data_IF_442363344503
#
_entry.id   IF_442363344503
#
_cell.length_a   1.000
_cell.length_b   1.000
_cell.length_c   1.000
_cell.angle_alpha   90.00
_cell.angle_beta   90.00
_cell.angle_gamma   90.00
#
_symmetry.space_group_name_H-M   'P 1'
#
loop_
_entity.id
_entity.type
_entity.pdbx_description
1 polymer ?
#
# COMPACT_ATOMS: atom_id res chain seq x y z
N UNK A 1 -3.66 -29.24 2.41
CA UNK A 1 -2.04 -28.52 3.57
C UNK A 1 -2.12 -27.31 3.22
N UNK A 2 -2.39 -26.23 4.94
CA UNK A 2 -2.23 -25.32 4.50
C UNK A 2 -0.93 -24.85 4.73
N UNK A 3 0.01 -24.24 3.84
CA UNK A 3 1.34 -23.83 3.88
C UNK A 3 1.10 -22.67 4.71
N UNK A 4 1.75 -22.29 5.92
CA UNK A 4 1.39 -21.31 6.95
C UNK A 4 2.75 -19.84 6.17
N UNK A 5 2.05 -18.96 6.22
CA UNK A 5 2.30 -17.88 5.62
C UNK A 5 4.01 -17.31 6.09
N UNK A 6 4.18 -18.08 7.27
CA UNK A 6 5.71 -18.43 7.05
C UNK A 6 6.81 -19.24 6.23
N UNK A 7 6.37 -19.90 5.92
CA UNK A 7 6.84 -20.73 4.61
C UNK A 7 6.94 -20.41 3.36
N UNK A 8 5.94 -19.06 3.04
CA UNK A 8 6.17 -18.65 2.15
C UNK A 8 7.52 -17.55 2.26
N UNK A 9 7.67 -16.90 3.22
CA UNK A 9 8.93 -15.90 3.76
C UNK A 9 10.28 -16.74 3.44
N UNK A 10 10.76 -18.03 4.14
CA UNK A 10 11.42 -19.14 3.73
C UNK A 10 11.68 -19.21 2.22
N UNK A 11 10.69 -19.81 1.51
CA UNK A 11 10.87 -20.04 -0.01
C UNK A 11 11.13 -18.36 -0.38
N UNK A 12 10.93 -17.26 -0.17
CA UNK A 12 11.16 -16.16 -0.90
C UNK A 12 12.50 -15.32 -0.74
N UNK A 13 12.50 -15.89 0.69
CA UNK A 13 14.20 -15.19 1.27
C UNK A 13 15.37 -16.20 0.05
N UNK A 14 14.75 -17.64 -0.39
CA UNK A 14 16.22 -18.16 -0.80
C UNK A 14 16.33 -17.75 -2.28
N UNK A 15 14.59 -17.29 -2.93
CA UNK A 15 14.56 -16.95 -4.10
C UNK A 15 15.34 -14.51 -4.02
N UNK A 16 15.21 -14.84 -3.13
CA UNK A 16 16.29 -13.18 -3.14
C UNK A 16 17.23 -12.98 -3.24
N UNK A 17 17.94 -14.41 -3.38
CA UNK A 17 19.83 -14.13 -3.46
C UNK A 17 19.73 -15.26 -4.68
N UNK A 18 18.96 -15.54 -5.56
CA UNK A 18 18.69 -15.38 -7.09
C UNK A 18 18.55 -14.18 -7.40
N UNK A 19 17.67 -13.38 -7.09
CA UNK A 19 17.49 -12.16 -7.70
C UNK A 19 18.40 -11.30 -7.61
N UNK A 20 19.82 -11.30 -6.28
CA UNK A 20 20.54 -10.65 -6.41
C UNK A 20 21.50 -10.62 -7.55
N UNK A 21 21.81 -11.67 -8.51
CA UNK A 21 22.27 -11.74 -9.21
C UNK A 21 21.64 -10.95 -11.06
N UNK A 22 19.96 -10.80 -10.80
CA UNK A 22 19.57 -10.94 -11.32
C UNK A 22 18.49 -9.31 -11.04
N UNK A 23 18.32 -7.85 -11.04
CA UNK A 23 17.74 -6.96 -10.31
C UNK A 23 16.40 -6.95 -11.36
N UNK A 24 16.33 -7.17 -12.74
CA UNK A 24 14.94 -7.40 -13.58
C UNK A 24 13.90 -8.34 -13.35
N UNK A 25 14.47 -9.28 -12.34
CA UNK A 25 13.05 -9.92 -11.74
C UNK A 25 12.09 -9.69 -10.37
N UNK A 26 12.96 -8.24 -9.77
CA UNK A 26 12.20 -7.92 -8.15
C UNK A 26 10.93 -7.55 -8.41
N UNK A 27 10.11 -7.04 -9.51
CA UNK A 27 9.05 -6.49 -9.66
C UNK A 27 8.07 -7.82 -9.71
N UNK A 28 8.68 -8.79 -10.56
CA UNK A 28 7.87 -9.87 -10.65
C UNK A 28 7.52 -10.73 -9.29
N UNK A 29 9.11 -10.88 -8.69
CA UNK A 29 8.90 -11.31 -7.44
C UNK A 29 8.21 -10.74 -6.18
N UNK A 30 8.43 -9.49 -5.84
CA UNK A 30 6.81 -8.85 -5.19
C UNK A 30 5.68 -9.25 -5.46
N UNK A 31 5.28 -8.74 -6.66
CA UNK A 31 3.65 -9.29 -7.07
C UNK A 31 3.35 -11.10 -7.10
N UNK A 32 4.59 -11.68 -7.47
CA UNK A 32 4.31 -13.05 -7.32
C UNK A 32 3.89 -13.32 -5.38
N UNK A 33 4.87 -13.30 -4.61
CA UNK A 33 4.56 -13.04 -3.23
C UNK A 33 3.38 -12.24 -2.49
N UNK A 34 2.68 -10.98 -3.04
CA UNK A 34 1.82 -10.45 -2.95
C UNK A 34 0.35 -11.11 -3.06
N UNK A 35 0.47 -11.88 -4.51
CA UNK A 35 -0.86 -12.72 -4.91
C UNK A 35 -0.84 -13.90 -4.47
N UNK A 36 0.41 -14.45 -3.30
CA UNK A 36 0.33 -15.57 -2.60
C UNK A 36 -0.35 -15.40 -1.19
N UNK A 37 -0.12 -13.96 -0.80
CA UNK A 37 -0.47 -13.56 0.80
C UNK A 37 -1.78 -13.01 0.45
N UNK A 38 -2.39 -12.54 -0.80
CA UNK A 38 -3.84 -12.26 -0.80
C UNK A 38 -4.45 -13.37 -1.27
N UNK A 39 -4.13 -14.39 -1.74
CA UNK A 39 -5.25 -15.67 -1.62
C UNK A 39 -5.31 -16.40 -0.51
N UNK A 40 -4.15 -16.18 0.33
CA UNK A 40 -4.44 -16.87 1.95
C UNK A 40 -5.34 -15.85 2.40
N UNK A 41 -5.03 -14.74 2.88
CA UNK A 41 -6.13 -13.84 3.38
C UNK A 41 -7.67 -13.82 2.83
N UNK A 42 -7.39 -13.46 1.63
CA UNK A 42 -8.84 -13.89 1.18
C UNK A 42 -9.60 -14.88 1.36
N UNK A 43 -9.12 -16.20 1.22
CA UNK A 43 -9.42 -17.34 1.82
C UNK A 43 -10.09 -17.36 2.83
N UNK A 44 -9.53 -17.01 3.93
CA UNK A 44 -9.48 -16.96 5.41
C UNK A 44 -10.71 -16.03 5.46
N UNK A 45 -10.34 -14.74 5.07
CA UNK A 45 -11.53 -14.26 5.42
C UNK A 45 -12.79 -14.20 5.04
N UNK A 46 -13.00 -15.16 3.78
CA UNK A 46 -13.97 -15.80 2.99
C UNK A 46 -14.81 -16.94 4.20
N UNK A 47 -13.80 -17.46 4.33
CA UNK A 47 -14.54 -19.01 5.10
C UNK A 47 -14.73 -18.61 6.30
N UNK A 48 -14.01 -17.59 7.02
CA UNK A 48 -14.82 -17.00 7.97
C UNK A 48 -16.20 -15.70 7.83
N UNK A 49 -16.96 -16.34 6.61
CA UNK A 49 -18.26 -15.41 6.31
C UNK A 49 -18.22 -14.07 6.49
N UNK A 50 -16.98 -13.31 6.26
CA UNK A 50 -16.94 -11.81 6.73
C UNK A 50 -17.54 -11.14 5.57
N UNK A 51 -16.91 -11.91 4.07
CA UNK A 51 -17.37 -10.87 2.79
C UNK A 51 -18.73 -10.52 2.65
N UNK A 52 -19.42 -10.80 3.72
CA UNK A 52 -21.50 -10.24 3.40
C UNK A 52 -21.26 -9.17 4.06
N UNK A 53 -20.87 -8.90 4.79
CA UNK A 53 -20.53 -7.64 5.94
C UNK A 53 -19.37 -6.34 5.78
N UNK A 54 -18.06 -7.32 5.51
CA UNK A 54 -17.10 -6.59 5.73
C UNK A 54 -16.25 -6.79 4.19
N UNK A 55 -15.34 -5.80 4.06
CA UNK A 55 -14.27 -5.55 2.55
C UNK A 55 -12.54 -5.21 3.24
N UNK A 56 -12.35 -6.76 2.72
CA UNK A 56 -11.20 -6.42 3.32
C UNK A 56 -10.27 -5.89 2.49
N UNK A 57 -9.64 -4.90 2.95
CA UNK A 57 -8.46 -4.19 1.83
C UNK A 57 -6.97 -4.13 2.09
N UNK A 58 -6.22 -3.86 1.29
CA UNK A 58 -4.72 -3.95 1.34
C UNK A 58 -4.26 -2.23 1.25
N UNK A 59 -3.23 -1.82 2.20
CA UNK A 59 -2.90 -0.38 1.97
C UNK A 59 -1.50 -0.27 1.88
N UNK A 60 -1.12 1.03 1.74
CA UNK A 60 0.51 1.37 2.27
C UNK A 60 1.24 0.54 0.81
N UNK A 61 2.49 -0.28 1.50
CA UNK A 61 3.36 -0.96 0.11
C UNK A 61 2.63 -2.36 -0.29
N UNK A 62 2.05 -2.89 0.95
CA UNK A 62 0.90 -4.14 0.26
C UNK A 62 -0.15 -3.80 -0.74
N UNK A 63 -0.74 -2.48 0.03
CA UNK A 63 -1.58 -1.74 -1.54
C UNK A 63 -1.08 -1.89 -2.90
N UNK A 64 0.68 -1.59 -2.63
CA UNK A 64 0.82 -1.08 -4.26
C UNK A 64 1.76 -2.31 -4.81
N UNK A 65 1.45 -3.73 -3.89
CA UNK A 65 1.84 -4.80 -4.35
C UNK A 65 3.45 -5.12 -4.15
N UNK A 66 3.99 -3.74 -3.47
CA UNK A 66 5.19 -3.63 -3.00
C UNK A 66 6.15 -4.65 -1.44
N UNK A 67 5.31 -5.48 -1.90
CA UNK A 67 5.40 -6.53 -0.04
C UNK A 67 6.74 -7.24 0.12
N UNK A 68 7.63 -6.22 0.57
CA UNK A 68 9.12 -6.99 0.63
C UNK A 68 8.86 -8.09 1.50
N UNK A 69 10.05 -9.29 2.05
CA UNK A 69 9.70 -10.04 2.84
C UNK A 69 9.48 -9.38 4.36
N UNK A 70 10.30 -8.69 4.41
CA UNK A 70 10.64 -8.01 5.70
C UNK A 70 9.51 -6.61 6.12
N UNK A 71 8.44 -6.78 5.13
CA UNK A 71 7.38 -5.56 4.95
C UNK A 71 6.24 -6.12 5.61
N UNK A 72 5.87 -5.08 6.70
CA UNK A 72 4.76 -5.50 7.43
C UNK A 72 3.70 -5.06 6.38
N UNK A 73 2.40 -6.16 6.62
CA UNK A 73 0.98 -5.87 6.05
C UNK A 73 0.29 -5.29 6.83
N UNK A 74 -0.04 -4.20 5.92
CA UNK A 74 -0.93 -2.98 6.05
C UNK A 74 -2.70 -3.62 5.57
N UNK A 75 -3.27 -3.60 6.44
CA UNK A 75 -4.93 -3.92 6.10
C UNK A 75 -5.77 -2.79 6.98
N UNK A 76 -6.61 -2.62 5.80
CA UNK A 76 -8.30 -2.25 6.34
C UNK A 76 -9.05 -2.75 6.62
N UNK A 77 -10.39 -3.48 7.08
CA UNK A 77 -11.58 -3.77 6.78
C UNK A 77 -12.88 -2.97 7.00
N UNK A 78 -13.25 -2.66 6.43
CA UNK A 78 -14.33 -1.66 6.02
C UNK A 78 -15.50 -2.36 6.07
N UNK A 79 -16.56 -1.86 7.35
CA UNK A 79 -17.44 -2.76 8.23
C UNK A 79 -18.51 -1.50 7.19
N UNK A 80 -19.47 -2.55 6.56
CA UNK A 80 -20.56 -1.63 6.07
C UNK A 80 -21.84 -1.21 7.26
N UNK A 81 -21.69 -2.63 8.05
CA UNK A 81 -23.30 -2.39 9.07
C UNK A 81 -22.63 -2.13 10.60
N UNK A 82 -21.89 -0.30 10.92
CA UNK A 82 -21.07 -0.38 11.98
C UNK A 82 -22.12 -0.45 12.99
N UNK A 83 -23.62 -0.22 13.25
CA UNK A 83 -24.05 -0.49 13.76
C UNK A 83 -24.43 -1.73 14.84
N UNK A 84 -23.97 -2.34 14.05
CA UNK A 84 -24.33 -3.97 14.62
C UNK A 84 -23.20 -3.96 15.65
N UNK A 85 -22.90 -4.93 16.42
CA UNK A 85 -21.74 -5.37 17.07
C UNK A 85 -20.76 -5.92 16.29
N UNK A 86 -19.68 -5.74 16.62
CA UNK A 86 -18.59 -6.88 15.50
C UNK A 86 -18.49 -8.04 15.56
N UNK A 87 -18.35 -9.21 14.50
CA UNK A 87 -19.40 -10.51 14.43
C UNK A 87 -17.91 -11.62 15.29
N UNK A 88 -18.31 -12.65 15.80
CA UNK A 88 -16.77 -13.11 16.53
C UNK A 88 -16.08 -13.32 15.50
N UNK A 89 -16.93 -13.86 14.68
CA UNK A 89 -15.96 -14.13 13.38
C UNK A 89 -14.83 -13.30 12.52
N UNK A 90 -14.86 -11.96 12.80
CA UNK A 90 -13.72 -10.96 13.10
C UNK A 90 -12.89 -10.89 13.55
N UNK A 91 -13.16 -11.21 14.94
CA UNK A 91 -12.44 -11.36 16.18
C UNK A 91 -11.23 -12.34 16.03
N UNK A 92 -11.57 -13.93 15.40
CA UNK A 92 -11.21 -15.08 15.17
C UNK A 92 -10.18 -14.63 13.75
N UNK A 93 -10.78 -14.07 13.09
CA UNK A 93 -9.66 -13.90 11.59
C UNK A 93 -8.58 -12.55 12.15
N UNK A 94 -8.74 -11.84 13.16
CA UNK A 94 -7.71 -11.13 13.45
C UNK A 94 -7.16 -11.25 14.65
N UNK A 95 -7.33 -12.41 15.29
CA UNK A 95 -6.60 -13.01 16.16
C UNK A 95 -5.26 -14.30 15.08
N UNK A 96 -5.84 -15.28 14.53
CA UNK A 96 -5.75 -15.42 13.14
C UNK A 96 -4.44 -14.60 12.37
N UNK A 97 -4.56 -13.53 11.95
CA UNK A 97 -3.50 -12.77 11.54
C UNK A 97 -2.07 -12.64 12.38
N UNK A 98 -2.55 -12.64 13.80
CA UNK A 98 -1.33 -11.92 14.78
C UNK A 98 -0.42 -13.70 14.87
N UNK A 99 -1.31 -14.76 15.17
CA UNK A 99 -0.54 -15.89 14.89
C UNK A 99 -0.06 -16.21 13.83
N UNK A 100 0.15 -15.76 12.65
CA UNK A 100 1.19 -15.64 11.49
C UNK A 100 2.66 -15.76 11.34
N UNK A 101 2.92 -14.78 12.38
CA UNK A 101 4.37 -14.40 12.56
C UNK A 101 4.69 -13.18 11.55
N UNK A 102 3.47 -12.17 11.09
CA UNK A 102 3.53 -11.27 10.42
C UNK A 102 3.72 -9.83 11.44
N UNK A 103 4.23 -8.83 10.89
CA UNK A 103 4.19 -7.68 11.24
C UNK A 103 3.02 -7.27 10.66
N UNK A 104 1.68 -7.41 11.34
CA UNK A 104 0.43 -6.78 10.79
C UNK A 104 -0.43 -5.62 11.68
N UNK A 105 -0.33 -4.33 10.50
CA UNK A 105 -0.98 -3.57 10.78
C UNK A 105 -2.38 -3.83 10.44
N UNK A 106 -3.59 -3.37 11.30
CA UNK A 106 -4.95 -3.73 10.94
C UNK A 106 -6.02 -2.20 11.28
N UNK A 107 -6.68 -2.19 10.88
CA UNK A 107 -7.34 -1.08 10.91
C UNK A 107 -9.37 -1.53 10.96
N UNK A 108 -9.86 -1.46 11.88
CA UNK A 108 -11.65 -1.71 10.86
C UNK A 108 -12.57 -0.40 11.54
N UNK A 109 -13.08 -0.14 10.28
CA UNK A 109 -13.30 1.48 10.21
C UNK A 109 -15.12 1.34 9.35
N UNK A 110 -15.75 2.24 9.34
CA UNK A 110 -17.25 2.42 8.59
C UNK A 110 -16.29 3.12 7.57
N UNK A 111 -16.96 3.53 6.26
CA UNK A 111 -16.91 3.83 5.41
C UNK A 111 -16.87 5.90 5.67
N UNK A 112 -17.76 6.00 6.52
CA UNK A 112 -18.34 7.15 6.52
C UNK A 112 -16.73 7.74 7.85
N UNK A 113 -16.63 7.00 8.65
CA UNK A 113 -15.26 7.02 9.59
C UNK A 113 -13.89 6.96 9.13
N UNK A 114 -13.84 6.11 8.08
CA UNK A 114 -12.70 6.17 7.19
C UNK A 114 -12.50 7.73 6.07
N UNK A 115 -13.89 8.05 5.64
CA UNK A 115 -13.97 9.19 4.45
C UNK A 115 -13.79 10.65 5.61
N UNK A 116 -14.24 10.53 6.95
CA UNK A 116 -13.73 11.81 7.82
C UNK A 116 -12.49 11.30 8.53
N UNK A 117 -11.38 10.71 8.54
CA UNK A 117 -10.16 10.50 9.45
C UNK A 117 -9.20 11.25 7.87
N UNK A 118 -9.58 10.88 6.60
CA UNK A 118 -9.07 11.28 5.33
C UNK A 118 -9.16 12.35 5.19
N UNK A 119 -10.18 13.22 5.48
CA UNK A 119 -10.30 14.52 5.21
C UNK A 119 -9.40 15.80 5.97
N UNK A 120 -9.73 14.99 7.41
CA UNK A 120 -8.89 15.51 8.33
C UNK A 120 -7.10 15.42 8.17
N UNK A 121 -6.71 14.18 7.93
CA UNK A 121 -5.55 13.68 7.94
C UNK A 121 -5.27 12.80 6.39
N UNK A 122 -4.22 14.28 5.97
CA UNK A 122 -3.65 13.79 4.60
C UNK A 122 -2.59 12.47 4.24
N UNK A 123 -2.02 12.43 5.23
CA UNK A 123 -1.33 11.25 5.60
C UNK A 123 -2.13 10.11 5.59
N UNK A 124 -3.53 9.67 6.28
CA UNK A 124 -4.48 8.34 6.11
C UNK A 124 -4.68 9.00 4.68
N UNK A 125 -5.11 9.64 4.62
CA UNK A 125 -5.97 10.37 2.96
C UNK A 125 -4.27 9.00 1.91
N UNK A 126 -3.19 9.75 1.61
CA UNK A 126 -2.22 9.22 1.13
C UNK A 126 -2.39 7.50 1.03
N UNK A 127 -2.55 6.92 2.48
CA UNK A 127 -2.51 5.55 2.37
C UNK A 127 -4.06 4.51 1.53
N UNK A 128 -5.04 5.62 1.22
CA UNK A 128 -6.29 5.41 0.39
C UNK A 128 -5.88 5.36 -0.78
N UNK A 129 -4.64 6.25 -1.61
CA UNK A 129 -4.42 6.23 -2.78
C UNK A 129 -3.81 4.84 -3.33
N UNK A 130 -3.35 4.05 -2.61
CA UNK A 130 -2.78 2.89 -2.97
C UNK A 130 -4.17 1.33 -1.99
N UNK A 131 -5.36 1.84 -1.66
CA UNK A 131 -5.99 0.97 -1.46
C UNK A 131 -6.54 0.06 -2.76
N UNK A 132 -6.28 -1.01 -2.23
CA UNK A 132 -6.77 -2.13 -3.32
C UNK A 132 -7.47 -3.59 -2.05
N UNK A 133 -8.93 -3.94 -3.01
CA UNK A 133 -9.76 -4.69 -2.28
C UNK A 133 -9.00 -5.91 -2.63
N UNK A 134 -9.40 -6.99 -1.54
CA UNK A 134 -8.45 -8.18 -1.55
C UNK A 134 -10.06 -9.29 -1.67
N UNK A 135 -11.15 -8.90 -0.37
CA UNK A 135 -12.54 -9.92 -0.54
C UNK A 135 -13.66 -8.50 -0.25
N UNK A 136 -14.41 -9.43 -0.32
CA UNK A 136 -16.02 -8.69 0.21
C UNK A 136 -17.54 -9.08 -1.11
N UNK A 137 -18.12 -8.89 -0.26
CA UNK A 137 -19.48 -8.95 -1.62
C UNK A 137 -19.27 -7.83 -2.83
N UNK A 138 -19.66 -8.29 -4.33
CA UNK A 138 -19.49 -7.47 -5.25
C UNK A 138 -20.51 -6.37 -4.80
N UNK A 139 -21.73 -6.33 -4.38
CA UNK A 139 -22.55 -5.21 -4.26
C UNK A 139 -21.73 -4.16 -3.23
N UNK A 140 -21.03 -4.69 -2.05
CA UNK A 140 -20.50 -3.66 -1.01
C UNK A 140 -19.23 -3.04 -1.63
N UNK A 141 -18.59 -4.19 -2.51
CA UNK A 141 -17.30 -3.73 -3.23
C UNK A 141 -17.31 -2.49 -3.78
N UNK A 142 -18.77 -2.58 -4.87
CA UNK A 142 -18.79 -1.48 -5.98
C UNK A 142 -19.53 0.02 -5.19
N UNK A 143 -20.24 -0.43 -4.15
CA UNK A 143 -20.63 0.52 -3.48
C UNK A 143 -19.48 1.38 -2.88
N UNK A 144 -18.48 0.73 -2.07
CA UNK A 144 -17.17 1.68 -1.51
C UNK A 144 -16.19 2.06 -2.59
N UNK A 145 -16.12 1.27 -3.95
CA UNK A 145 -15.39 1.90 -4.42
C UNK A 145 -15.92 3.69 -5.37
N UNK A 146 -16.85 4.30 -5.43
CA UNK A 146 -18.31 4.55 -5.61
C UNK A 146 -17.61 6.14 -4.45
N UNK A 147 -17.74 5.62 -3.44
CA UNK A 147 -17.37 6.45 -2.51
C UNK A 147 -16.21 6.83 -1.98
N UNK A 148 -15.34 5.90 -2.38
CA UNK A 148 -13.61 6.26 -2.64
C UNK A 148 -13.70 7.44 -3.25
N UNK A 149 -13.92 7.17 -5.11
CA UNK A 149 -13.86 8.09 -5.93
C UNK A 149 -14.69 9.58 -5.56
N UNK A 150 -15.54 9.50 -4.72
CA UNK A 150 -16.40 10.58 -4.09
C UNK A 150 -15.63 11.13 -3.14
N UNK A 151 -15.06 10.54 -2.28
CA UNK A 151 -13.79 11.04 -1.07
C UNK A 151 -12.49 11.63 -2.20
N UNK A 152 -12.19 11.07 -3.36
CA UNK A 152 -10.87 11.76 -4.03
C UNK A 152 -11.67 12.49 -5.03
N UNK A 153 -12.75 13.12 -5.31
CA UNK A 153 -13.15 14.14 -5.46
C UNK A 153 -12.74 15.49 -4.47
N UNK A 154 -13.42 15.00 -3.41
CA UNK A 154 -13.65 16.30 -2.07
C UNK A 154 -11.85 16.60 -1.65
N UNK A 155 -11.11 16.04 -1.92
CA UNK A 155 -9.46 16.44 -1.73
C UNK A 155 -9.34 17.13 -2.42
N UNK A 156 -9.29 18.55 -2.45
CA UNK A 156 -8.49 19.72 -3.44
C UNK A 156 -7.20 18.97 -3.64
N UNK A 157 -6.51 19.04 -5.08
CA UNK A 157 -5.25 18.95 -5.39
C UNK A 157 -4.34 19.44 -5.08
N UNK A 158 -4.53 21.12 -5.13
CA UNK A 158 -3.59 21.77 -4.53
C UNK A 158 -3.73 21.81 -2.85
N UNK A 159 -4.18 21.56 -2.39
CA UNK A 159 -4.20 21.18 -0.56
C UNK A 159 -3.01 19.60 -0.80
N UNK A 160 -3.43 18.61 -1.45
CA UNK A 160 -2.72 17.73 -1.25
C UNK A 160 -1.24 17.62 -1.79
N UNK A 161 -1.17 18.79 -2.87
CA UNK A 161 0.65 18.46 -3.12
C UNK A 161 1.27 19.58 -2.48
N UNK A 162 0.72 20.58 -1.71
CA UNK A 162 1.60 21.55 -0.62
C UNK A 162 1.68 20.71 0.33
N UNK A 163 0.88 19.94 0.62
CA UNK A 163 0.79 18.96 2.06
C UNK A 163 1.97 17.69 1.74
N UNK A 164 2.18 17.59 0.49
CA UNK A 164 3.56 16.56 -0.31
C UNK A 164 4.58 16.94 -0.28
N UNK A 165 4.42 18.36 -0.83
CA UNK A 165 5.96 19.30 -0.36
C UNK A 165 6.54 19.89 0.81
N UNK A 166 5.50 19.86 1.82
CA UNK A 166 5.60 20.14 3.32
C UNK A 166 6.86 19.26 3.70
N UNK A 167 5.65 17.96 3.44
CA UNK A 167 6.30 16.42 3.95
C UNK A 167 7.55 16.38 3.67
N UNK A 168 7.90 16.79 2.67
CA UNK A 168 9.68 16.33 1.85
C UNK A 168 10.69 17.43 2.39
N UNK A 169 9.89 18.20 2.64
CA UNK A 169 10.51 19.49 3.05
C UNK A 169 11.36 19.12 4.65
N UNK A 170 9.87 18.64 5.82
CA UNK A 170 10.44 18.58 6.87
C UNK A 170 11.15 16.88 6.81
N UNK A 171 11.02 16.30 6.44
CA UNK A 171 11.66 15.33 5.65
C UNK A 171 12.99 15.35 5.69
N UNK A 172 13.45 15.89 4.84
CA UNK A 172 14.59 16.95 4.21
C UNK A 172 15.61 17.14 5.61
N UNK A 173 14.85 18.02 6.07
CA UNK A 173 15.42 18.69 7.41
C UNK A 173 15.79 18.07 8.51
N UNK A 174 15.24 16.62 8.43
CA UNK A 174 15.60 15.32 9.50
C UNK A 174 16.89 15.29 8.93
N UNK A 175 17.38 14.91 7.71
CA UNK A 175 18.94 14.33 7.06
C UNK A 175 19.51 15.16 6.99
N UNK A 176 19.57 16.60 7.95
CA UNK A 176 20.17 17.77 7.57
C UNK A 176 20.36 18.26 5.88
N UNK A 177 19.19 17.87 5.02
CA UNK A 177 19.09 18.17 3.65
C UNK A 177 20.34 17.85 2.86
N UNK A 178 21.03 16.47 3.35
CA UNK A 178 21.77 15.42 2.16
C UNK A 178 21.65 14.09 2.10
N UNK A 179 22.50 13.79 1.30
CA UNK A 179 22.09 12.03 0.92
C UNK A 179 23.09 11.46 1.93
N UNK A 180 24.71 12.19 1.61
CA UNK A 180 25.30 11.94 2.85
C UNK A 180 25.53 11.65 4.23
N UNK A 181 24.43 10.65 4.36
CA UNK A 181 24.88 10.17 5.79
C UNK A 181 25.44 8.91 5.95
N UNK A 182 26.28 8.45 6.93
CA UNK A 182 26.81 7.53 7.48
C UNK A 182 26.22 6.46 7.26
N UNK A 183 25.19 6.37 7.76
CA UNK A 183 24.06 5.40 7.42
C UNK A 183 22.82 6.09 6.59
N UNK A 184 22.70 5.65 5.42
CA UNK A 184 22.13 6.47 4.58
C UNK A 184 20.55 5.03 4.95
N UNK A 185 19.29 6.13 4.85
CA UNK A 185 18.09 5.25 5.19
C UNK A 185 17.65 5.53 3.91
N UNK A 186 17.58 4.28 3.30
CA UNK A 186 16.98 3.78 1.85
C UNK A 186 15.59 4.23 1.52
N UNK A 187 14.30 4.59 2.46
CA UNK A 187 13.45 4.79 2.42
C UNK A 187 13.07 5.96 2.46
N UNK A 188 14.06 6.59 3.07
CA UNK A 188 13.15 7.92 4.10
C UNK A 188 14.22 9.26 3.53
N UNK A 189 15.38 8.98 3.29
CA UNK A 189 16.64 10.00 3.44
C UNK A 189 16.43 10.71 1.56
N UNK A 190 16.59 11.88 1.72
CA UNK A 190 16.37 12.37 0.40
C UNK A 190 17.47 12.24 -1.20
N UNK A 191 15.97 11.71 -2.00
CA UNK A 191 16.49 10.73 -3.18
C UNK A 191 15.84 9.33 -2.98
N UNK A 192 15.91 9.16 -1.79
CA UNK A 192 15.46 7.92 -1.83
C UNK A 192 13.87 7.08 -2.08
N UNK A 193 13.35 6.27 -1.73
CA UNK A 193 12.52 5.46 -2.05
C UNK A 193 10.88 6.33 -1.41
N UNK A 194 10.78 7.26 -0.65
CA UNK A 194 10.01 8.30 -0.53
C UNK A 194 9.46 9.27 -1.54
N UNK A 195 10.78 9.31 -2.03
CA UNK A 195 10.59 10.52 -3.15
C UNK A 195 9.61 10.10 -4.29
N UNK A 196 10.03 8.62 -4.71
CA UNK A 196 9.71 8.33 -5.70
C UNK A 196 7.93 7.96 -5.55
N UNK A 197 7.39 7.71 -4.50
CA UNK A 197 6.84 7.64 -3.62
C UNK A 197 5.97 8.47 -3.68
N UNK A 198 6.33 9.57 -3.44
CA UNK A 198 5.56 11.22 -3.10
C UNK A 198 5.59 11.76 -4.66
N UNK A 199 6.22 11.30 -5.42
CA UNK A 199 6.07 11.68 -6.76
C UNK A 199 4.90 10.88 -7.47
N UNK A 200 4.53 9.63 -7.22
CA UNK A 200 3.70 8.61 -7.26
C UNK A 200 2.16 8.94 -6.93
N UNK A 201 1.93 9.84 -5.62
CA UNK A 201 0.65 10.05 -5.08
C UNK A 201 0.33 11.00 -5.45
N UNK A 202 1.26 12.11 -5.81
CA UNK A 202 0.85 13.46 -6.76
C UNK A 202 0.62 12.90 -8.09
N UNK A 203 1.25 12.45 -8.88
CA UNK A 203 0.73 11.73 -10.46
C UNK A 203 -1.02 11.09 -9.73
N UNK A 204 -0.95 10.68 -9.09
CA UNK A 204 -2.21 9.53 -8.88
C UNK A 204 -3.67 10.46 -8.48
N UNK A 205 -3.09 11.57 -7.56
CA UNK A 205 -4.21 12.57 -7.16
C UNK A 205 -4.20 13.93 -7.77
N UNK A 206 -3.64 14.14 -8.53
CA UNK A 206 -3.06 15.52 -9.19
C UNK A 206 -3.53 15.51 -10.84
N UNK A 207 -2.46 14.68 -11.10
CA UNK A 207 -2.31 14.01 -12.72
C UNK A 207 -3.93 13.21 -12.82
N UNK A 208 -4.26 12.61 -12.04
CA UNK A 208 -5.25 11.13 -12.26
C UNK A 208 -4.83 10.49 -13.21
N UNK A 209 -3.36 10.24 -13.17
CA UNK A 209 -2.85 8.96 -13.44
C UNK A 209 -2.08 8.10 -12.87
N UNK A 210 -2.36 6.75 -12.81
CA UNK A 210 -2.48 5.36 -11.78
C UNK A 210 -1.00 5.40 -11.51
N UNK A 211 -0.03 5.28 -12.68
CA UNK A 211 1.32 4.98 -12.42
C UNK A 211 2.28 5.88 -13.22
N UNK A 212 3.29 6.06 -12.87
CA UNK A 212 4.45 7.04 -13.02
C UNK A 212 5.28 6.42 -14.50
N UNK A 213 4.81 5.07 -15.10
CA UNK A 213 4.83 4.67 -15.95
C UNK A 213 4.08 5.14 -17.37
N UNK A 214 2.77 5.73 -16.99
CA UNK A 214 1.97 6.43 -18.14
C UNK A 214 2.06 7.69 -18.13
N UNK A 215 2.99 8.19 -17.37
CA UNK A 215 3.53 9.79 -17.87
C UNK A 215 3.52 9.82 -18.81
N UNK A 216 3.12 11.01 -19.98
CA UNK A 216 3.44 11.46 -20.86
C UNK A 216 5.16 12.07 -21.08
N UNK A 217 6.11 11.83 -22.37
CA UNK A 217 7.25 12.21 -22.32
C UNK A 217 7.30 13.48 -21.96
N UNK A 218 6.40 14.66 -21.74
CA UNK A 218 6.30 15.90 -21.95
C UNK A 218 7.17 16.59 -20.97
N UNK A 219 7.01 16.02 -19.86
CA UNK A 219 7.48 15.88 -18.22
C UNK A 219 9.02 15.53 -18.18
N UNK A 220 9.08 14.24 -18.70
CA UNK A 220 10.40 13.56 -18.78
C UNK A 220 10.45 12.92 -20.02
N UNK A 221 11.98 13.17 -20.47
CA UNK A 221 12.34 12.11 -21.76
C UNK A 221 12.48 10.93 -21.37
N UNK A 222 12.93 10.10 -22.46
CA UNK A 222 13.07 8.74 -22.11
C UNK A 222 14.08 8.40 -21.55
N UNK A 223 15.21 9.16 -21.54
CA UNK A 223 16.43 8.90 -20.61
C UNK A 223 16.39 9.17 -18.86
N UNK A 224 15.73 9.89 -18.65
CA UNK A 224 15.03 10.53 -17.65
C UNK A 224 14.08 9.94 -17.00
N UNK A 225 12.81 9.51 -17.58
CA UNK A 225 12.19 7.82 -17.09
C UNK A 225 12.51 6.79 -16.73
N UNK A 226 13.81 6.52 -17.99
CA UNK A 226 14.31 4.99 -17.53
C UNK A 226 15.28 4.88 -16.50
N UNK A 227 15.81 6.51 -16.07
CA UNK A 227 16.67 6.56 -14.74
C UNK A 227 15.52 6.91 -13.71
N UNK A 228 14.44 7.50 -13.49
CA UNK A 228 13.70 7.33 -12.45
C UNK A 228 13.00 6.06 -12.56
N UNK A 229 12.69 4.77 -13.22
CA UNK A 229 12.19 4.27 -13.03
C UNK A 229 13.38 2.81 -12.55
N UNK A 230 14.65 2.88 -12.62
CA UNK A 230 15.42 2.37 -12.87
C UNK A 230 15.49 2.21 -10.92
N UNK A 231 15.68 3.53 -10.68
CA UNK A 231 15.99 4.28 -8.91
C UNK A 231 14.92 3.86 -8.34
N UNK A 232 13.47 3.57 -8.77
CA UNK A 232 12.82 2.71 -8.05
C UNK A 232 13.38 1.35 -7.95
N UNK A 233 13.80 0.01 -8.66
CA UNK A 233 14.45 -0.58 -8.87
C UNK A 233 15.64 -1.13 -8.15
N UNK A 234 16.26 0.32 -8.18
CA UNK A 234 18.03 0.06 -7.41
C UNK A 234 17.51 0.02 -5.62
N UNK A 235 16.42 1.12 -4.94
CA UNK A 235 15.86 0.91 -3.77
C UNK A 235 14.90 -0.21 -3.59
N UNK A 236 14.99 -0.72 -4.17
CA UNK A 236 13.97 -2.07 -3.78
C UNK A 236 15.12 -3.31 -3.41
#
# INVERSE_FOLDING_TARGET
MHKSLELIDEEFLNDLKILQKNPIGVDKYLNKRTRVIDKALSKRFSENGLSSRYILCAIGGFGREELFPASDIDLTIIDQDPKKKPEEELNNFISWLWDQNFKVGHSVRSVSAMQKIARNDLQEYTSLLSIRVLSGSKKNITAFNRDLKALHKKIRKKVFFNFKENEAIERYQKFNSTEFNLEPDIKESPGCLRDIHSVEWICQKCLEIDSIKKLKMDIFNRSEMKSLLNLSLIHI
#
